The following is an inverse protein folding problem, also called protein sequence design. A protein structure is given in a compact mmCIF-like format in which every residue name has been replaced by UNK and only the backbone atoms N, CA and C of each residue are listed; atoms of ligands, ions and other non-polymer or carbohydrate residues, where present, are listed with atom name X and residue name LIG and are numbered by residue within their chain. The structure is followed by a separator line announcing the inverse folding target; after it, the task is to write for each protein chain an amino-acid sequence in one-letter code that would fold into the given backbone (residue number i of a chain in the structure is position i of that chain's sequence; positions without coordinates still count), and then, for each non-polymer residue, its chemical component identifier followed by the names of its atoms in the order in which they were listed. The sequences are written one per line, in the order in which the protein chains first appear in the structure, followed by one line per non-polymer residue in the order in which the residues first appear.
data_IF_726811100704
#
_entry.id   IF_726811100704
#
_cell.length_a   1.000
_cell.length_b   1.000
_cell.length_c   1.000
_cell.angle_alpha   90.00
_cell.angle_beta   90.00
_cell.angle_gamma   90.00
#
_symmetry.space_group_name_H-M   'P 1'
#
loop_
_entity.id
_entity.type
_entity.pdbx_description
1 polymer ?
#
# COMPACT_ATOMS: atom_id res chain seq x y z
N UNK A 1 -24.54 5.12 -35.80
CA UNK A 1 -24.00 4.61 -34.86
C UNK A 1 -22.68 5.46 -34.73
N UNK A 2 -22.20 6.38 -33.84
CA UNK A 2 -21.41 7.56 -34.23
C UNK A 2 -20.51 6.61 -32.94
N UNK A 3 -19.49 6.48 -33.37
CA UNK A 3 -18.46 5.88 -32.64
C UNK A 3 -17.43 7.00 -31.56
N UNK A 4 -17.71 7.17 -30.57
CA UNK A 4 -17.49 7.82 -29.51
C UNK A 4 -15.58 7.85 -29.18
N UNK A 5 -14.62 8.66 -29.80
CA UNK A 5 -13.40 8.52 -29.82
C UNK A 5 -12.52 8.29 -28.52
N UNK A 6 -12.61 6.70 -28.13
CA UNK A 6 -11.78 7.18 -26.93
C UNK A 6 -10.65 8.02 -25.62
N UNK A 7 -10.99 8.48 -25.15
CA UNK A 7 -10.04 10.12 -24.33
C UNK A 7 -8.58 9.01 -24.51
N UNK A 8 -7.20 8.96 -25.06
CA UNK A 8 -5.81 8.38 -24.76
C UNK A 8 -5.34 9.36 -23.54
N UNK A 9 -4.36 8.71 -23.22
CA UNK A 9 -3.10 9.50 -22.49
C UNK A 9 -2.67 10.28 -22.73
N UNK A 10 -2.21 10.37 -24.30
CA UNK A 10 -1.47 11.26 -24.97
C UNK A 10 -2.27 12.76 -24.99
N UNK A 11 -4.04 12.35 -25.44
CA UNK A 11 -5.08 13.54 -25.59
C UNK A 11 -5.18 14.69 -24.70
N UNK A 12 -5.10 13.62 -23.35
CA UNK A 12 -4.94 14.33 -21.83
C UNK A 12 -4.01 15.25 -21.75
N UNK A 13 -2.97 14.90 -22.02
CA UNK A 13 -1.54 15.93 -22.10
C UNK A 13 -1.54 17.01 -23.27
N UNK A 14 -1.76 16.72 -23.92
CA UNK A 14 -2.12 17.78 -25.38
C UNK A 14 -3.20 18.72 -25.37
N UNK A 15 -4.02 18.51 -24.08
CA UNK A 15 -4.90 19.50 -23.66
C UNK A 15 -4.51 20.36 -22.64
N UNK A 16 -3.90 19.73 -21.70
CA UNK A 16 -3.10 20.37 -20.48
C UNK A 16 -2.47 21.38 -21.17
N UNK A 17 -1.55 21.04 -22.18
CA UNK A 17 -0.64 22.26 -22.94
C UNK A 17 -0.92 23.34 -23.04
N UNK A 18 -2.15 23.41 -23.82
CA UNK A 18 -3.00 24.32 -24.60
C UNK A 18 -3.29 25.87 -23.47
N UNK A 19 -3.15 25.73 -22.33
CA UNK A 19 -3.97 27.07 -21.47
C UNK A 19 -2.64 27.84 -21.00
N UNK A 20 -1.30 27.70 -21.25
CA UNK A 20 -0.34 28.27 -20.89
C UNK A 20 0.15 29.51 -22.00
N UNK A 21 -0.83 29.63 -22.55
CA UNK A 21 -0.39 30.91 -23.72
C UNK A 21 -1.37 32.20 -23.89
N UNK A 22 -1.54 33.19 -22.64
CA UNK A 22 -2.00 34.05 -22.57
C UNK A 22 -0.95 34.98 -23.31
N UNK A 23 -1.02 36.11 -24.48
CA UNK A 23 -0.09 36.94 -24.57
C UNK A 23 -0.02 38.24 -23.49
N UNK A 24 0.70 38.94 -22.97
CA UNK A 24 0.96 40.41 -22.53
C UNK A 24 0.59 41.16 -23.40
N UNK A 25 -0.51 41.85 -23.21
CA UNK A 25 -0.82 43.36 -24.37
C UNK A 25 -0.55 44.03 -23.02
N UNK A 26 0.31 44.54 -22.57
CA UNK A 26 0.58 46.24 -22.31
C UNK A 26 0.00 47.05 -22.48
N UNK A 27 -0.71 47.63 -22.49
CA UNK A 27 -1.30 48.72 -22.29
C UNK A 27 -0.86 49.85 -21.19
N UNK A 28 -0.12 50.69 -21.27
CA UNK A 28 0.61 51.85 -20.59
C UNK A 28 -1.22 52.94 -20.48
N UNK A 29 -1.86 52.92 -19.79
CA UNK A 29 -2.50 53.89 -18.54
C UNK A 29 -2.53 53.79 -17.46
N UNK A 30 -2.38 54.76 -16.38
CA UNK A 30 -2.18 54.87 -15.17
C UNK A 30 -3.06 54.00 -14.43
N UNK A 31 -3.20 52.85 -13.83
CA UNK A 31 -3.71 52.26 -12.95
C UNK A 31 -3.40 51.41 -11.99
N UNK A 32 -3.20 51.73 -10.87
CA UNK A 32 -3.03 50.86 -9.76
C UNK A 32 -2.76 49.06 -9.69
N UNK A 33 -1.57 49.28 -10.20
CA UNK A 33 -1.23 47.47 -9.85
C UNK A 33 -2.26 46.97 -9.07
N UNK A 34 -3.18 46.32 -9.36
CA UNK A 34 -3.58 45.36 -8.71
C UNK A 34 -2.55 44.54 -7.74
N UNK A 35 -1.94 44.43 -6.76
CA UNK A 35 -0.83 43.23 -6.53
C UNK A 35 -1.62 41.92 -6.48
N UNK A 36 -1.04 41.32 -7.27
CA UNK A 36 -1.99 39.66 -7.34
C UNK A 36 -2.64 39.13 -6.34
N UNK A 37 -3.48 38.81 -5.91
CA UNK A 37 -3.69 38.54 -4.72
C UNK A 37 -2.93 37.26 -4.30
N UNK A 38 -2.41 37.27 -3.14
CA UNK A 38 -1.77 35.66 -3.18
C UNK A 38 -2.71 34.46 -2.89
N UNK A 39 -2.76 33.90 -3.32
CA UNK A 39 -3.72 32.36 -3.21
C UNK A 39 -3.67 32.46 -1.78
N UNK A 40 -4.46 31.90 -0.67
CA UNK A 40 -4.46 31.54 0.27
C UNK A 40 -3.86 29.98 0.46
N UNK A 41 -2.93 30.25 1.02
CA UNK A 41 -2.01 29.01 1.38
C UNK A 41 -3.24 27.54 1.27
N UNK A 42 -3.37 26.58 0.15
CA UNK A 42 -4.13 25.78 0.28
C UNK A 42 -3.93 24.86 1.15
N UNK A 43 -4.70 24.46 2.39
CA UNK A 43 -4.30 22.86 3.18
C UNK A 43 -3.21 22.03 2.76
N UNK A 44 -2.11 22.19 3.95
CA UNK A 44 -1.24 21.34 3.85
C UNK A 44 -2.03 19.66 3.57
N UNK A 45 -3.24 19.27 3.24
CA UNK A 45 -3.92 18.11 3.46
C UNK A 45 -5.31 18.37 2.86
N UNK A 46 -5.96 17.81 2.14
CA UNK A 46 -7.21 17.44 1.86
C UNK A 46 -7.36 16.23 2.97
N UNK A 47 -8.73 16.62 3.99
CA UNK A 47 -9.10 15.48 4.74
C UNK A 47 -9.17 13.97 3.87
N UNK A 48 -8.91 12.72 4.73
CA UNK A 48 -9.83 11.92 3.77
C UNK A 48 -10.74 11.71 4.22
N UNK A 49 -11.88 11.55 2.74
CA UNK A 49 -12.86 11.06 2.64
C UNK A 49 -13.13 9.65 3.38
N UNK A 50 -14.66 9.93 4.28
CA UNK A 50 -14.97 8.63 4.90
C UNK A 50 -15.11 7.20 4.50
N UNK A 51 -15.21 7.27 3.04
CA UNK A 51 -14.99 6.22 2.14
C UNK A 51 -14.03 5.52 2.03
N UNK A 52 -12.64 6.33 2.00
CA UNK A 52 -11.17 5.92 2.10
C UNK A 52 -10.38 5.25 3.52
N UNK A 53 -11.76 5.71 4.68
CA UNK A 53 -11.31 4.75 5.94
C UNK A 53 -11.09 3.65 5.94
N UNK A 54 -10.22 2.81 6.70
CA UNK A 54 -10.86 1.16 6.29
C UNK A 54 -11.51 0.75 8.02
N UNK A 55 -11.96 -0.32 8.05
CA UNK A 55 -12.34 -0.29 9.24
C UNK A 55 -11.61 0.15 10.98
N UNK A 56 -12.42 0.22 11.86
CA UNK A 56 -12.01 0.73 13.29
C UNK A 56 -11.09 -0.48 13.75
N UNK A 57 -9.64 -0.38 14.06
CA UNK A 57 -9.13 -1.17 14.26
C UNK A 57 -9.13 -1.74 16.37
N UNK A 58 -9.01 -2.77 16.57
CA UNK A 58 -9.37 -3.12 17.80
C UNK A 58 -8.69 -2.61 18.82
N UNK A 59 -8.89 -2.65 20.26
CA UNK A 59 -8.19 -2.30 21.42
C UNK A 59 -6.27 -3.13 21.21
N UNK A 60 -6.20 -3.63 20.60
CA UNK A 60 -4.64 -4.36 19.92
C UNK A 60 -4.24 -4.03 18.99
N UNK A 61 -4.89 -2.75 18.03
CA UNK A 61 -4.16 -1.72 17.12
C UNK A 61 -4.24 -2.86 15.96
N UNK A 62 -5.10 -3.73 15.84
CA UNK A 62 -5.98 -4.25 14.17
C UNK A 62 -7.17 -4.81 14.23
N UNK A 63 -7.74 -4.85 12.50
CA UNK A 63 -8.84 -5.46 12.54
C UNK A 63 -8.77 -7.07 11.74
N UNK A 64 -9.42 -7.58 11.83
CA UNK A 64 -9.21 -8.88 10.83
C UNK A 64 -10.67 -9.58 10.95
N UNK A 65 -10.88 -9.20 9.37
CA UNK A 65 -11.81 -9.57 8.73
C UNK A 65 -11.88 -10.89 7.24
N UNK A 66 -13.00 -11.54 6.92
CA UNK A 66 -13.27 -12.08 6.09
C UNK A 66 -13.45 -11.73 4.91
N UNK A 67 -12.96 -12.01 3.74
CA UNK A 67 -12.73 -11.82 2.23
C UNK A 67 -13.94 -12.76 1.36
N UNK A 68 -13.17 -14.27 1.91
CA UNK A 68 -14.35 -15.23 1.38
C UNK A 68 -14.38 -16.35 1.18
N UNK A 69 -14.87 -17.29 2.16
CA UNK A 69 -14.85 -18.90 2.51
C UNK A 69 -13.44 -18.80 3.82
N UNK A 70 -12.46 -19.00 3.28
CA UNK A 70 -11.47 -19.59 4.62
C UNK A 70 -10.35 -18.34 3.77
N UNK A 71 -10.38 -17.46 3.01
CA UNK A 71 -9.55 -16.14 3.23
C UNK A 71 -10.20 -15.09 3.84
N UNK A 72 -9.26 -14.49 4.52
CA UNK A 72 -9.25 -13.14 5.98
C UNK A 72 -7.82 -12.25 5.06
N UNK A 73 -7.85 -11.40 5.99
CA UNK A 73 -7.44 -9.88 5.59
C UNK A 73 -6.73 -9.42 7.58
N UNK A 74 -6.06 -8.24 7.38
CA UNK A 74 -5.73 -7.60 8.96
C UNK A 74 -5.48 -6.22 8.45
N UNK A 75 -5.37 -5.85 8.89
CA UNK A 75 -4.82 -4.47 8.94
C UNK A 75 -4.62 -3.84 10.32
N UNK A 76 -3.57 -2.68 10.16
CA UNK A 76 -3.27 -1.97 11.81
C UNK A 76 -3.89 -0.41 11.25
N UNK A 77 -4.82 -0.03 9.87
CA UNK A 77 -5.13 1.19 9.55
C UNK A 77 -4.70 1.92 8.67
N UNK A 78 -3.39 1.56 8.40
CA UNK A 78 -2.16 1.65 7.58
C UNK A 78 -1.75 0.66 6.69
N UNK A 79 -1.02 -0.54 6.77
CA UNK A 79 -0.83 -1.61 6.39
C UNK A 79 -1.81 -2.73 6.46
N UNK A 80 -1.85 -3.64 5.53
CA UNK A 80 -3.08 -5.00 5.25
C UNK A 80 -1.76 -6.17 4.72
N UNK A 81 -2.22 -6.97 5.34
CA UNK A 81 -1.77 -8.81 4.53
C UNK A 81 -2.81 -9.22 4.82
N UNK A 82 -2.98 -10.69 3.76
CA UNK A 82 -4.05 -11.71 3.59
C UNK A 82 -3.70 -13.13 4.24
N UNK A 83 -4.94 -13.70 4.61
CA UNK A 83 -4.12 -14.83 4.61
C UNK A 83 -4.93 -15.76 4.49
N UNK A 84 -4.64 -17.08 4.28
CA UNK A 84 -5.70 -18.38 3.82
C UNK A 84 -5.51 -19.39 4.74
N UNK A 85 -6.53 -19.88 5.48
CA UNK A 85 -6.52 -20.87 6.15
C UNK A 85 -7.37 -22.17 5.58
N UNK A 86 -5.96 -23.51 5.92
CA UNK A 86 -6.00 -24.63 5.19
C UNK A 86 -5.96 -25.47 6.53
N UNK A 87 -6.22 -27.28 5.77
CA UNK A 87 -6.14 -27.97 6.56
C UNK A 87 -5.09 -28.35 7.32
N UNK A 88 -3.95 -28.17 6.70
CA UNK A 88 -2.44 -28.36 6.84
C UNK A 88 -1.70 -26.98 7.39
N UNK A 89 -2.82 -25.71 7.52
CA UNK A 89 -1.91 -24.23 8.17
C UNK A 89 -2.22 -23.44 7.20
N UNK A 90 -1.79 -22.22 7.79
CA UNK A 90 -1.61 -20.44 7.16
C UNK A 90 -1.01 -20.61 5.93
N UNK A 91 -1.71 -19.88 4.65
CA UNK A 91 -0.89 -19.42 3.88
C UNK A 91 -0.69 -18.06 4.43
N UNK A 92 0.03 -17.26 4.51
CA UNK A 92 -0.20 -15.76 4.86
C UNK A 92 0.90 -14.90 3.46
N UNK A 93 0.07 -13.90 3.09
CA UNK A 93 0.55 -13.14 2.28
C UNK A 93 0.90 -11.83 2.42
N UNK A 94 2.03 -11.59 2.43
CA UNK A 94 2.77 -10.42 3.47
C UNK A 94 2.81 -10.33 4.89
N UNK A 95 4.19 -9.68 4.95
CA UNK A 95 4.14 -10.10 6.61
C UNK A 95 4.62 -8.27 6.58
N UNK A 96 3.84 -7.25 7.03
CA UNK A 96 4.47 -5.79 7.38
C UNK A 96 4.73 -5.91 8.70
N UNK A 97 5.72 -5.22 8.93
CA UNK A 97 6.79 -4.87 10.03
C UNK A 97 5.93 -4.25 11.34
N UNK A 98 4.67 -3.72 11.01
CA UNK A 98 4.11 -2.61 11.69
C UNK A 98 2.85 -3.16 12.49
N UNK A 99 2.29 -4.31 11.37
CA UNK A 99 1.13 -5.37 12.11
C UNK A 99 2.03 -6.11 13.25
N UNK A 100 2.97 -6.63 12.72
CA UNK A 100 4.15 -7.34 13.43
C UNK A 100 3.16 -8.56 13.86
N UNK A 101 3.64 -8.75 15.24
CA UNK A 101 2.80 -9.82 16.15
C UNK A 101 1.68 -9.92 16.25
N UNK A 102 0.49 -8.86 15.94
CA UNK A 102 -0.49 -8.90 15.14
C UNK A 102 -1.48 -9.76 14.49
N UNK A 103 -0.25 -10.43 13.29
CA UNK A 103 -0.36 -10.92 12.56
C UNK A 103 -0.79 -12.31 12.92
N UNK A 104 -0.28 -12.82 13.74
CA UNK A 104 -0.13 -13.81 14.66
C UNK A 104 -1.69 -13.97 15.32
N UNK A 105 -1.78 -13.01 16.13
CA UNK A 105 -3.09 -13.20 16.94
C UNK A 105 -4.19 -12.93 15.80
N UNK A 106 -4.12 -12.59 15.03
CA UNK A 106 -5.30 -12.56 14.10
C UNK A 106 -5.98 -14.04 13.68
N UNK A 107 -4.19 -14.87 13.32
CA UNK A 107 -4.57 -15.74 12.66
C UNK A 107 -5.15 -16.89 13.74
N UNK A 108 -4.42 -16.63 15.05
CA UNK A 108 -5.09 -17.33 16.36
C UNK A 108 -6.27 -17.51 16.41
N UNK A 109 -6.74 -15.87 16.24
CA UNK A 109 -8.03 -16.19 16.64
C UNK A 109 -8.96 -16.53 15.46
N UNK A 110 -8.49 -16.65 14.39
CA UNK A 110 -9.99 -16.92 13.12
C UNK A 110 -9.55 -18.52 13.32
N UNK A 111 -8.20 -19.08 13.29
CA UNK A 111 -8.18 -20.44 13.04
C UNK A 111 -8.93 -20.93 13.93
N UNK A 112 -9.00 -20.74 15.55
CA UNK A 112 -9.83 -21.17 16.95
C UNK A 112 -10.76 -21.20 16.75
N UNK A 113 -11.39 -20.42 16.19
CA UNK A 113 -12.77 -20.44 15.92
C UNK A 113 -13.52 -20.84 14.69
N UNK A 114 -12.49 -21.32 13.61
CA UNK A 114 -12.66 -22.49 12.64
C UNK A 114 -12.46 -24.11 12.43
N UNK A 115 -11.38 -24.50 13.75
CA UNK A 115 -11.33 -25.42 14.14
C UNK A 115 -10.05 -26.13 13.58
N UNK A 116 -9.30 -24.76 12.90
CA UNK A 116 -8.12 -25.42 11.77
C UNK A 116 -6.69 -25.03 12.50
N UNK A 117 -5.53 -25.60 12.01
CA UNK A 117 -4.36 -25.24 11.96
C UNK A 117 -3.72 -23.58 12.25
N UNK A 118 -3.67 -23.14 13.23
CA UNK A 118 -3.03 -21.61 13.60
C UNK A 118 -1.45 -21.51 12.69
N UNK A 119 -0.90 -22.75 12.00
CA UNK A 119 0.43 -22.83 11.94
C UNK A 119 0.47 -22.27 10.86
N UNK A 120 1.71 -20.61 10.68
CA UNK A 120 2.35 -20.60 9.07
C UNK A 120 2.69 -21.33 8.60
N UNK A 121 2.72 -21.98 7.53
CA UNK A 121 3.38 -22.95 6.93
C UNK A 121 4.23 -22.25 5.43
N UNK A 122 3.43 -21.06 5.05
CA UNK A 122 3.65 -20.02 4.12
C UNK A 122 3.63 -19.10 3.95
N UNK A 123 4.99 -18.20 3.87
CA UNK A 123 5.09 -16.72 3.48
C UNK A 123 5.07 -16.26 2.13
N UNK A 124 3.82 -15.71 1.33
CA UNK A 124 4.07 -15.47 -0.14
C UNK A 124 4.23 -13.75 0.01
N UNK A 125 5.31 -13.44 -1.13
CA UNK A 125 5.55 -12.20 -0.85
C UNK A 125 5.05 -11.46 -1.94
N UNK A 126 4.31 -10.36 -2.33
CA UNK A 126 3.42 -9.48 -2.92
C UNK A 126 4.91 -8.90 -4.36
N UNK A 127 5.78 -8.47 -3.22
CA UNK A 127 7.17 -7.63 -3.77
C UNK A 127 8.02 -7.61 -3.08
N UNK A 128 9.45 -6.63 -3.30
CA UNK A 128 10.53 -6.62 -2.27
C UNK A 128 10.99 -5.63 -1.50
N UNK A 129 9.99 -5.21 -1.17
CA UNK A 129 10.21 -3.87 -0.04
C UNK A 129 9.57 -4.30 1.37
N UNK A 130 10.31 -3.43 2.20
CA UNK A 130 10.37 -3.75 3.37
C UNK A 130 8.72 -4.24 3.91
N UNK A 131 7.63 -3.72 4.01
CA UNK A 131 6.75 -3.76 4.24
C UNK A 131 5.85 -5.20 4.05
N UNK A 132 6.10 -5.72 3.09
CA UNK A 132 5.86 -7.37 2.69
C UNK A 132 6.28 -8.17 3.58
N UNK A 133 8.00 -7.94 3.77
CA UNK A 133 8.53 -8.92 4.43
C UNK A 133 9.26 -9.02 5.29
N UNK A 134 8.55 -7.66 6.60
CA UNK A 134 9.72 -6.96 7.47
C UNK A 134 9.31 -7.74 8.67
N UNK A 135 8.33 -8.76 8.76
CA UNK A 135 8.00 -9.28 9.76
C UNK A 135 7.90 -10.98 9.44
N UNK A 136 8.32 -11.05 8.73
CA UNK A 136 8.01 -12.50 8.20
C UNK A 136 9.21 -13.43 8.85
N UNK A 137 10.01 -12.47 9.34
CA UNK A 137 10.56 -13.58 10.53
C UNK A 137 10.45 -14.23 11.59
N UNK A 138 9.08 -13.71 12.09
CA UNK A 138 8.17 -14.04 13.63
C UNK A 138 7.83 -15.37 13.15
N UNK A 139 7.74 -16.06 11.99
CA UNK A 139 7.09 -17.03 11.61
C UNK A 139 7.85 -18.12 11.71
N UNK A 140 9.42 -18.26 11.92
CA UNK A 140 10.13 -19.15 12.45
C UNK A 140 10.50 -19.41 10.84
N UNK A 141 11.96 -20.52 10.98
CA UNK A 141 12.84 -20.65 9.63
C UNK A 141 12.00 -21.97 9.01
N UNK A 142 11.48 -22.52 9.24
CA UNK A 142 10.75 -23.43 8.70
C UNK A 142 9.55 -23.74 7.63
N UNK A 143 8.94 -22.17 7.39
CA UNK A 143 7.89 -21.68 7.14
C UNK A 143 8.25 -21.45 5.51
N UNK A 144 7.97 -21.93 4.43
CA UNK A 144 8.40 -22.01 2.94
C UNK A 144 8.17 -20.37 2.96
N UNK A 145 9.19 -19.77 2.21
CA UNK A 145 8.94 -18.08 1.99
C UNK A 145 8.89 -18.18 0.02
N UNK A 146 8.02 -17.96 -0.30
CA UNK A 146 7.54 -18.03 -1.61
C UNK A 146 7.48 -16.23 -2.19
N UNK A 147 8.20 -16.26 -3.54
CA UNK A 147 8.70 -14.74 -3.76
C UNK A 147 9.05 -14.77 -5.51
N UNK A 148 8.82 -13.63 -6.14
CA UNK A 148 9.71 -13.59 -7.56
C UNK A 148 11.08 -13.73 -7.18
N UNK A 149 11.29 -14.42 -8.21
CA UNK A 149 12.70 -14.58 -8.84
C UNK A 149 13.87 -13.05 -8.11
N UNK A 150 13.10 -12.34 -8.75
CA UNK A 150 14.11 -10.32 -8.31
C UNK A 150 13.48 -10.40 -6.87
N UNK A 151 12.65 -10.42 -5.90
CA UNK A 151 12.57 -9.84 -4.84
C UNK A 151 13.81 -10.90 -3.91
N UNK A 152 14.00 -11.97 -4.91
CA UNK A 152 15.33 -12.92 -4.02
C UNK A 152 16.55 -12.66 -4.39
N UNK A 153 16.32 -12.28 -5.59
CA UNK A 153 18.11 -11.35 -6.19
C UNK A 153 18.16 -10.09 -5.19
N UNK A 154 17.25 -9.37 -4.87
CA UNK A 154 16.88 -7.79 -4.06
C UNK A 154 17.31 -8.17 -2.78
N UNK A 155 16.78 -9.04 -2.32
CA UNK A 155 16.98 -9.22 -0.66
C UNK A 155 18.46 -9.81 -0.43
N UNK A 156 19.48 -10.86 -1.48
CA UNK A 156 20.87 -10.97 -1.48
C UNK A 156 21.67 -10.24 -1.54
N UNK A 157 21.01 -8.78 -2.67
CA UNK A 157 22.38 -7.79 -2.32
C UNK A 157 22.21 -6.81 -1.13
N UNK A 158 20.97 -6.50 -0.73
CA UNK A 158 21.01 -6.02 0.29
C UNK A 158 21.26 -6.84 1.53
N UNK A 159 21.94 -7.83 1.42
CA UNK A 159 22.63 -8.66 2.31
C UNK A 159 24.46 -8.26 2.51
N UNK A 160 24.40 -8.17 1.24
CA UNK A 160 26.25 -7.75 1.02
C UNK A 160 26.79 -6.76 1.81
N UNK A 161 27.93 -6.96 2.14
CA UNK A 161 28.51 -5.66 3.06
C UNK A 161 29.07 -4.99 1.90
N UNK A 162 28.60 -3.48 2.30
CA UNK A 162 29.35 -2.62 1.39
C UNK A 162 30.83 -2.93 1.27
N UNK A 163 31.18 -2.03 0.09
CA UNK A 163 32.67 -1.97 0.59
C UNK A 163 33.47 -1.18 1.46
N UNK A 164 34.12 -1.89 2.61
CA UNK A 164 34.83 -1.13 3.02
C UNK A 164 35.46 -0.19 2.84
N UNK A 165 34.92 1.06 3.18
CA UNK A 165 35.58 2.62 2.94
C UNK A 165 36.76 2.60 3.38
N UNK A 166 37.97 2.91 2.90
CA UNK A 166 39.20 3.13 2.95
C UNK A 166 39.55 4.24 3.51
#
# INVERSE_FOLDING_TARGET
MTSDPALNRRSFLARSAAVAAVPAVATLAGGALAEPALADPLPDYAPVPPSALGPAVNAQGYYAGRIEKNLYWVTDGTYQAAFLTTREGVVLFDAPPSIGRNLQRAIDQIASNSGVSNKVTHVVYSHHHVDPVGASSLFGRDVVRVGHIETKRAAEQGQRPGPARA
#
